data_IF_650246566630
#
_entry.id   IF_650246566630
#
_cell.length_a   1.000
_cell.length_b   1.000
_cell.length_c   1.000
_cell.angle_alpha   90.00
_cell.angle_beta   90.00
_cell.angle_gamma   90.00
#
_symmetry.space_group_name_H-M   'P 1'
#
loop_
_entity.id
_entity.type
_entity.pdbx_description
1 polymer ?
#
# COMPACT_ATOMS: atom_id res chain seq x y z
N UNK A 1 20.09 -21.54 -25.57
CA UNK A 1 20.42 -20.97 -24.00
C UNK A 1 20.15 -19.03 -24.56
N UNK A 2 19.13 -18.79 -23.95
CA UNK A 2 18.88 -17.45 -24.09
C UNK A 2 19.17 -16.62 -23.85
N UNK A 3 19.63 -15.82 -24.48
CA UNK A 3 20.76 -14.91 -23.62
C UNK A 3 19.77 -13.74 -22.82
N UNK A 4 20.00 -13.27 -21.50
CA UNK A 4 19.48 -12.41 -20.82
C UNK A 4 19.67 -10.88 -21.87
N UNK A 5 18.76 -9.84 -21.73
CA UNK A 5 18.27 -8.86 -22.35
C UNK A 5 19.11 -7.82 -21.60
N UNK A 6 19.97 -6.87 -22.17
CA UNK A 6 21.13 -5.68 -21.48
C UNK A 6 20.13 -5.38 -20.31
N UNK A 7 19.00 -4.63 -20.98
CA UNK A 7 18.64 -4.26 -20.01
C UNK A 7 18.05 -4.91 -18.65
N UNK A 8 17.48 -5.85 -18.68
CA UNK A 8 17.44 -7.27 -17.49
C UNK A 8 18.95 -7.41 -16.89
N UNK A 9 19.39 -7.24 -17.48
CA UNK A 9 21.72 -7.16 -17.05
C UNK A 9 21.71 -6.23 -16.27
N UNK A 10 21.36 -5.03 -16.86
CA UNK A 10 21.46 -4.02 -15.95
C UNK A 10 20.45 -3.65 -14.59
N UNK A 11 19.52 -4.16 -14.77
CA UNK A 11 18.55 -4.20 -13.33
C UNK A 11 19.54 -5.64 -12.56
N UNK A 12 19.88 -6.81 -12.64
CA UNK A 12 20.48 -7.84 -12.16
C UNK A 12 21.90 -6.77 -11.15
N UNK A 13 22.85 -6.01 -12.49
CA UNK A 13 23.90 -5.69 -11.43
C UNK A 13 23.50 -4.27 -10.66
N UNK A 14 22.05 -3.95 -10.99
CA UNK A 14 21.99 -3.20 -9.62
C UNK A 14 21.24 -3.72 -8.08
N UNK A 15 20.79 -4.49 -8.53
CA UNK A 15 20.65 -5.62 -7.44
C UNK A 15 21.51 -6.09 -6.59
N UNK A 16 22.28 -6.43 -7.41
CA UNK A 16 23.73 -7.01 -7.19
C UNK A 16 24.46 -6.14 -6.38
N UNK A 17 24.03 -4.85 -6.24
CA UNK A 17 24.83 -3.59 -5.58
C UNK A 17 23.78 -3.10 -4.38
N UNK A 18 22.82 -3.57 -4.39
CA UNK A 18 21.50 -2.63 -3.45
C UNK A 18 21.74 -3.85 -2.56
N UNK A 19 22.29 -5.12 -2.85
CA UNK A 19 21.95 -6.40 -1.73
C UNK A 19 23.13 -6.48 -1.20
N UNK A 20 24.28 -6.06 -1.09
CA UNK A 20 25.37 -5.92 -0.57
C UNK A 20 25.05 -5.83 0.94
N UNK A 21 24.72 -5.40 1.74
CA UNK A 21 24.40 -5.42 3.26
C UNK A 21 23.25 -6.13 3.88
N UNK A 22 22.71 -6.99 2.82
CA UNK A 22 21.78 -8.28 3.08
C UNK A 22 22.50 -9.62 3.23
N UNK A 23 22.26 -10.34 4.59
CA UNK A 23 22.67 -11.51 4.69
C UNK A 23 22.90 -12.12 3.46
N UNK A 24 23.98 -13.17 3.66
CA UNK A 24 23.92 -13.65 1.94
C UNK A 24 23.79 -15.07 1.51
N UNK A 25 23.08 -15.24 2.57
CA UNK A 25 22.03 -16.36 2.14
C UNK A 25 20.78 -15.93 1.56
N UNK A 26 20.07 -14.55 2.02
CA UNK A 26 19.25 -14.15 1.48
C UNK A 26 19.45 -13.45 0.20
N UNK A 27 20.28 -12.68 0.71
CA UNK A 27 20.97 -12.23 -0.92
C UNK A 27 20.60 -13.13 -2.09
N UNK A 28 21.62 -14.11 -1.81
CA UNK A 28 21.77 -15.07 -2.95
C UNK A 28 20.03 -15.99 -3.63
N UNK A 29 19.73 -16.23 -2.65
CA UNK A 29 18.04 -16.51 -2.59
C UNK A 29 17.13 -15.93 -3.28
N UNK A 30 17.37 -14.57 -3.11
CA UNK A 30 16.43 -13.34 -4.10
C UNK A 30 16.64 -13.31 -5.23
N UNK A 31 18.66 -13.29 -5.63
CA UNK A 31 19.05 -13.37 -6.99
C UNK A 31 18.91 -14.64 -7.97
N UNK A 32 18.59 -15.98 -6.65
CA UNK A 32 18.71 -17.13 -7.61
C UNK A 32 16.94 -17.09 -8.12
N UNK A 33 16.17 -16.42 -7.91
CA UNK A 33 14.67 -16.66 -8.00
C UNK A 33 14.70 -15.64 -9.01
N UNK A 34 15.24 -14.65 -9.24
CA UNK A 34 14.74 -13.43 -10.31
C UNK A 34 15.38 -13.97 -11.26
N UNK A 35 16.65 -14.42 -11.14
CA UNK A 35 17.52 -15.15 -12.27
C UNK A 35 16.58 -16.36 -13.08
N UNK A 36 16.35 -17.13 -12.18
CA UNK A 36 15.01 -18.12 -12.78
C UNK A 36 13.84 -18.10 -13.21
N UNK A 37 13.20 -17.27 -12.47
CA UNK A 37 11.87 -16.43 -13.63
C UNK A 37 12.69 -15.61 -14.44
N UNK A 38 13.45 -15.05 -14.65
CA UNK A 38 13.58 -14.07 -15.90
C UNK A 38 14.29 -14.92 -17.06
N UNK A 39 14.86 -16.32 -16.91
CA UNK A 39 15.34 -17.35 -17.88
C UNK A 39 14.98 -18.28 -18.54
N UNK A 40 13.44 -18.15 -17.92
CA UNK A 40 12.26 -18.82 -18.86
C UNK A 40 11.81 -18.17 -19.52
N UNK A 41 12.15 -17.09 -19.40
CA UNK A 41 10.63 -15.67 -20.62
C UNK A 41 11.83 -15.00 -21.33
N UNK A 42 10.60 -15.04 -22.65
CA UNK A 42 11.15 -14.74 -23.70
C UNK A 42 12.04 -13.00 -23.90
N UNK A 43 12.56 -12.56 -24.51
CA UNK A 43 13.68 -11.48 -24.10
C UNK A 43 12.58 -10.43 -23.93
N UNK A 44 11.60 -10.30 -24.88
CA UNK A 44 11.10 -8.92 -24.72
C UNK A 44 10.22 -8.92 -23.28
N UNK A 45 10.00 -9.76 -22.86
CA UNK A 45 8.89 -10.58 -21.70
C UNK A 45 9.85 -10.52 -20.32
N UNK A 46 11.24 -10.58 -20.51
CA UNK A 46 12.22 -10.69 -19.38
C UNK A 46 12.07 -9.14 -18.82
N UNK A 47 12.14 -7.83 -20.12
CA UNK A 47 12.49 -6.20 -20.06
C UNK A 47 10.83 -6.11 -18.91
N UNK A 48 9.85 -6.49 -19.77
CA UNK A 48 8.71 -6.16 -19.10
C UNK A 48 8.82 -6.85 -17.85
N UNK A 49 9.01 -7.84 -17.26
CA UNK A 49 9.03 -8.44 -16.32
C UNK A 49 10.15 -7.51 -15.29
N UNK A 50 11.48 -7.16 -16.06
CA UNK A 50 12.64 -6.61 -14.99
C UNK A 50 11.57 -5.28 -14.81
N UNK A 51 10.59 -4.14 -15.58
CA UNK A 51 10.19 -3.06 -15.21
C UNK A 51 8.76 -2.74 -14.18
N UNK A 52 8.48 -4.52 -13.73
CA UNK A 52 7.21 -4.82 -12.83
C UNK A 52 7.97 -5.11 -11.47
N UNK A 53 9.31 -5.52 -11.37
CA UNK A 53 9.89 -5.43 -10.20
C UNK A 53 10.11 -4.02 -9.50
N UNK A 54 9.98 -4.14 -8.47
CA UNK A 54 10.49 -2.77 -7.55
C UNK A 54 12.07 -2.55 -7.87
N UNK A 55 12.44 -1.19 -7.07
CA UNK A 55 13.68 -1.01 -7.06
C UNK A 55 14.76 -1.97 -6.46
N UNK A 56 15.55 -2.43 -6.82
CA UNK A 56 16.66 -3.10 -6.22
C UNK A 56 16.73 -2.66 -4.76
N UNK A 57 16.97 -0.97 -4.76
CA UNK A 57 17.30 -0.73 -3.19
C UNK A 57 16.35 -0.71 -1.88
N UNK A 58 15.27 -0.69 -2.91
CA UNK A 58 13.66 -0.87 -1.58
C UNK A 58 13.87 -2.77 -1.72
N UNK A 59 13.54 -3.68 -2.64
CA UNK A 59 14.28 -5.12 -2.35
C UNK A 59 15.18 -5.61 -1.38
N UNK A 60 16.29 -4.61 -0.93
CA UNK A 60 17.45 -5.02 -0.40
C UNK A 60 16.61 -4.19 1.36
N UNK A 61 16.40 -3.21 1.31
CA UNK A 61 15.75 -2.64 2.22
C UNK A 61 14.21 -3.70 2.68
N UNK A 62 13.31 -4.42 2.27
CA UNK A 62 12.63 -5.43 2.63
C UNK A 62 13.68 -6.47 2.95
N UNK A 63 14.19 -7.16 2.69
CA UNK A 63 15.46 -8.52 2.91
C UNK A 63 15.79 -8.13 4.44
N UNK A 64 16.35 -6.73 4.25
CA UNK A 64 17.20 -6.67 5.80
C UNK A 64 15.98 -6.73 7.24
N UNK A 65 14.45 -5.74 6.41
CA UNK A 65 13.64 -6.26 7.81
C UNK A 65 13.15 -7.53 8.08
N UNK A 66 13.05 -8.16 6.85
CA UNK A 66 12.60 -9.63 7.27
C UNK A 66 14.02 -10.43 8.14
N UNK A 67 14.82 -10.21 8.11
CA UNK A 67 16.00 -11.15 8.27
C UNK A 67 16.44 -10.62 10.08
N UNK A 68 15.81 -9.54 10.12
CA UNK A 68 15.85 -8.77 11.63
C UNK A 68 15.08 -9.71 12.35
N UNK A 69 13.50 -9.73 11.89
CA UNK A 69 12.58 -10.40 12.54
C UNK A 69 13.02 -11.87 12.59
N UNK A 70 13.93 -12.43 12.04
CA UNK A 70 14.24 -13.86 12.43
C UNK A 70 15.43 -13.89 12.92
N UNK A 71 16.44 -13.26 12.98
CA UNK A 71 17.41 -12.71 14.34
C UNK A 71 17.33 -12.55 16.30
N UNK A 72 15.83 -12.64 15.94
CA UNK A 72 15.35 -13.21 17.58
C UNK A 72 16.30 -14.17 18.10
N UNK A 73 16.72 -14.18 19.10
CA UNK A 73 17.08 -15.40 20.22
C UNK A 73 16.08 -16.04 20.77
N UNK A 74 15.80 -17.42 20.12
CA UNK A 74 14.71 -18.09 20.99
C UNK A 74 15.47 -18.29 22.23
N UNK A 75 14.09 -18.12 23.28
CA UNK A 75 14.27 -18.30 24.89
C UNK A 75 15.09 -19.63 25.09
N UNK A 76 15.82 -19.56 25.24
CA UNK A 76 17.02 -20.92 26.26
C UNK A 76 16.01 -21.76 27.13
N UNK A 77 14.75 -22.34 26.52
CA UNK A 77 13.87 -23.90 27.29
C UNK A 77 14.75 -24.63 27.70
N UNK A 78 15.54 -24.63 29.28
CA UNK A 78 15.89 -26.00 29.81
C UNK A 78 15.45 -27.00 29.06
N UNK A 79 16.16 -27.83 28.78
CA UNK A 79 15.60 -29.66 28.06
C UNK A 79 15.26 -30.12 29.42
N UNK A 80 14.17 -30.37 29.54
CA UNK A 80 13.49 -31.91 29.95
C UNK A 80 13.31 -32.58 29.23
N UNK A 81 14.10 -33.91 29.26
CA UNK A 81 13.70 -35.06 28.68
C UNK A 81 12.37 -35.92 29.03
N UNK A 82 11.55 -36.05 28.02
CA UNK A 82 10.42 -36.72 27.70
C UNK A 82 10.30 -37.74 26.07
N UNK A 83 10.78 -38.78 26.25
CA UNK A 83 10.44 -39.96 24.99
C UNK A 83 8.60 -39.78 24.97
N UNK A 84 8.26 -39.89 23.73
CA UNK A 84 6.68 -40.03 23.24
C UNK A 84 6.86 -40.34 22.19
N UNK A 85 6.51 -40.90 20.98
CA UNK A 85 6.10 -41.53 19.73
C UNK A 85 4.63 -40.85 19.39
N UNK A 86 4.40 -40.25 18.52
CA UNK A 86 3.46 -40.99 17.73
C UNK A 86 3.86 -40.43 16.06
N UNK A 87 3.44 -41.24 15.39
CA UNK A 87 3.54 -41.50 13.71
C UNK A 87 2.58 -41.42 13.27
N UNK A 88 2.29 -40.56 12.28
CA UNK A 88 1.11 -41.12 10.86
C UNK A 88 1.98 -41.12 10.03
N UNK A 89 1.56 -42.07 9.27
CA UNK A 89 2.48 -42.41 7.42
C UNK A 89 1.37 -42.16 6.61
N UNK A 90 2.26 -41.82 5.46
CA UNK A 90 2.42 -42.05 3.73
C UNK A 90 1.07 -42.89 3.30
N UNK A 91 0.67 -42.59 2.25
CA UNK A 91 0.58 -43.37 0.88
C UNK A 91 0.01 -42.57 0.01
N UNK A 92 -0.03 -42.22 -1.04
CA UNK A 92 -0.16 -42.72 -2.03
C UNK A 92 0.41 -42.41 -3.76
N UNK A 93 1.90 -42.83 -3.99
CA UNK A 93 1.77 -42.82 -5.51
C UNK A 93 2.25 -44.26 -5.64
N UNK A 94 1.85 -44.21 -6.86
CA UNK A 94 2.37 -44.95 -8.55
C UNK A 94 1.82 -46.22 -8.29
N UNK A 95 0.98 -46.59 -9.48
CA UNK A 95 1.19 -47.00 -10.70
C UNK A 95 0.17 -48.41 -10.97
N UNK A 96 -0.44 -47.97 -12.07
CA UNK A 96 -0.72 -49.08 -13.19
C UNK A 96 -0.16 -48.53 -14.67
N UNK A 97 0.85 -49.07 -14.71
CA UNK A 97 1.45 -49.16 -16.48
C UNK A 97 1.03 -50.23 -17.58
N UNK A 98 0.59 -49.64 -18.48
CA UNK A 98 1.10 -49.89 -19.83
C UNK A 98 -0.49 -49.36 -20.59
N UNK A 99 -0.18 -48.95 -21.87
CA UNK A 99 -0.30 -48.70 -23.28
C UNK A 99 0.52 -47.80 -23.68
N UNK A 100 1.27 -47.83 -24.44
CA UNK A 100 2.26 -47.35 -25.83
C UNK A 100 1.17 -46.86 -26.56
N UNK A 101 0.75 -46.38 -27.60
CA UNK A 101 0.92 -45.84 -28.66
C UNK A 101 -0.09 -44.85 -29.53
N UNK A 102 0.18 -43.77 -30.20
CA UNK A 102 -0.76 -42.84 -30.63
C UNK A 102 -0.17 -41.01 -30.54
N UNK A 103 0.97 -40.94 -31.32
CA UNK A 103 0.76 -39.54 -31.82
C UNK A 103 -0.52 -39.22 -32.35
N UNK A 104 -0.73 -38.10 -31.68
CA UNK A 104 -2.05 -37.33 -32.97
C UNK A 104 -2.37 -35.77 -32.77
N UNK A 105 -1.35 -34.78 -32.79
CA UNK A 105 -1.90 -33.44 -32.42
C UNK A 105 -3.22 -33.34 -32.79
N UNK A 106 -3.70 -32.96 -31.56
CA UNK A 106 -5.19 -32.69 -31.67
C UNK A 106 -5.23 -30.75 -31.29
N UNK A 107 -5.77 -30.16 -31.96
CA UNK A 107 -6.22 -28.79 -31.97
C UNK A 107 -6.82 -28.99 -30.37
N UNK A 108 -5.78 -28.48 -29.79
CA UNK A 108 -6.53 -27.30 -28.22
C UNK A 108 -7.69 -26.99 -28.33
N UNK A 109 -8.96 -27.40 -27.89
CA UNK A 109 -9.90 -26.44 -27.99
C UNK A 109 -9.43 -24.92 -27.64
N UNK A 110 -9.89 -24.15 -28.31
CA UNK A 110 -9.86 -22.58 -28.24
C UNK A 110 -10.01 -22.78 -26.34
N UNK A 111 -9.40 -21.76 -25.40
CA UNK A 111 -9.77 -21.32 -24.45
C UNK A 111 -10.70 -20.57 -24.95
N UNK A 112 -11.99 -20.44 -25.29
CA UNK A 112 -13.13 -19.53 -25.39
C UNK A 112 -12.75 -18.19 -24.70
N UNK A 113 -12.43 -17.61 -25.19
CA UNK A 113 -12.66 -16.07 -24.44
C UNK A 113 -13.89 -16.22 -23.19
N UNK A 114 -13.19 -16.11 -21.97
CA UNK A 114 -14.25 -15.50 -21.35
C UNK A 114 -15.27 -14.67 -21.23
N UNK A 115 -16.49 -15.00 -21.66
CA UNK A 115 -17.02 -13.59 -22.06
C UNK A 115 -16.91 -12.37 -21.26
N UNK A 116 -16.19 -10.97 -21.73
CA UNK A 116 -16.26 -9.94 -21.09
C UNK A 116 -17.35 -9.99 -20.41
N UNK A 117 -17.59 -9.75 -19.26
CA UNK A 117 -18.31 -9.42 -18.23
C UNK A 117 -18.98 -8.12 -18.17
N UNK A 118 -20.06 -7.52 -18.09
CA UNK A 118 -20.76 -6.48 -18.74
C UNK A 118 -20.17 -5.30 -18.70
N UNK A 119 -19.47 -4.73 -19.82
CA UNK A 119 -18.82 -3.56 -20.20
C UNK A 119 -19.19 -2.40 -18.68
N UNK A 120 -18.44 -2.02 -18.08
CA UNK A 120 -18.58 -0.93 -17.48
C UNK A 120 -19.41 -0.09 -18.11
N UNK A 121 -20.47 0.95 -17.67
CA UNK A 121 -21.34 1.70 -18.48
C UNK A 121 -20.41 3.30 -18.10
N UNK A 122 -19.50 3.59 -19.85
CA UNK A 122 -19.14 5.14 -18.91
C UNK A 122 -20.60 5.91 -19.14
N UNK A 123 -20.64 6.48 -18.05
CA UNK A 123 -21.11 7.98 -17.45
C UNK A 123 -21.26 9.26 -17.68
N UNK A 124 -21.44 9.78 -18.87
CA UNK A 124 -21.01 11.56 -19.00
C UNK A 124 -20.35 11.88 -17.71
N UNK A 125 -19.42 12.58 -17.91
CA UNK A 125 -18.76 13.72 -16.82
C UNK A 125 -19.78 14.71 -17.13
N UNK A 126 -20.62 15.19 -16.52
CA UNK A 126 -20.95 16.43 -16.30
C UNK A 126 -20.42 17.68 -16.26
N UNK A 127 -20.25 18.68 -17.40
CA UNK A 127 -19.66 19.70 -17.07
C UNK A 127 -19.23 20.84 -15.86
N UNK A 128 -19.18 20.34 -14.95
CA UNK A 128 -18.89 20.81 -13.37
C UNK A 128 -17.80 22.18 -13.69
N UNK A 129 -17.46 22.18 -14.83
CA UNK A 129 -16.80 23.86 -15.15
C UNK A 129 -15.09 23.42 -14.36
N UNK A 130 -13.83 23.99 -14.46
CA UNK A 130 -12.86 24.19 -13.47
C UNK A 130 -12.76 23.82 -12.24
N UNK A 131 -12.20 22.89 -12.09
CA UNK A 131 -11.93 22.35 -10.35
C UNK A 131 -11.70 23.82 -9.55
N UNK A 132 -11.82 24.18 -8.53
CA UNK A 132 -11.55 25.73 -7.86
C UNK A 132 -9.88 24.91 -7.38
N UNK A 133 -9.00 25.78 -7.67
CA UNK A 133 -7.30 25.66 -7.43
C UNK A 133 -7.49 25.96 -5.83
N UNK A 134 -6.36 24.70 -5.13
CA UNK A 134 -6.40 24.83 -3.65
C UNK A 134 -5.72 26.14 -3.01
N UNK A 135 -6.07 26.92 -2.02
CA UNK A 135 -5.29 27.97 -1.38
C UNK A 135 -3.96 27.37 -1.53
N UNK A 136 -2.92 28.06 -1.85
CA UNK A 136 -1.70 27.58 -0.82
C UNK A 136 -1.26 28.97 0.10
N UNK A 137 -1.14 27.67 1.82
CA UNK A 137 -0.93 28.47 2.80
C UNK A 137 0.51 29.44 2.65
N UNK A 138 -0.06 30.92 2.54
CA UNK A 138 1.11 31.77 3.19
C UNK A 138 2.51 30.88 4.11
N UNK A 139 3.83 31.09 4.30
CA UNK A 139 4.64 31.09 5.20
C UNK A 139 4.06 31.12 6.79
N UNK A 140 3.41 32.04 7.39
CA UNK A 140 2.79 32.10 8.46
C UNK A 140 1.93 30.86 8.92
N UNK A 141 0.99 31.17 7.59
CA UNK A 141 -0.46 30.21 8.19
C UNK A 141 0.01 28.78 8.09
N UNK A 142 1.30 28.78 7.12
CA UNK A 142 2.09 27.19 7.08
C UNK A 142 2.42 26.32 8.50
N UNK A 143 2.98 27.53 9.44
CA UNK A 143 3.44 27.48 10.47
C UNK A 143 2.42 27.13 11.39
N UNK A 144 1.44 28.34 11.51
CA UNK A 144 0.29 28.20 12.29
C UNK A 144 -0.61 26.95 12.06
N UNK A 145 -0.64 26.42 11.01
CA UNK A 145 -1.07 25.11 10.81
C UNK A 145 -0.78 23.61 11.44
N UNK A 146 0.45 23.90 10.93
CA UNK A 146 1.88 23.04 11.67
C UNK A 146 1.43 22.91 13.04
N UNK A 147 1.83 23.82 13.53
CA UNK A 147 1.95 23.93 15.46
C UNK A 147 0.10 23.45 15.87
N UNK A 148 -1.02 23.81 14.98
CA UNK A 148 -1.97 23.56 15.74
C UNK A 148 -2.35 22.21 15.29
N UNK A 149 -1.68 21.30 14.33
CA UNK A 149 -1.67 20.13 13.94
C UNK A 149 -1.10 18.96 15.05
N UNK A 150 0.41 19.89 15.50
CA UNK A 150 0.93 19.35 17.05
C UNK A 150 0.42 19.11 18.41
N UNK A 151 -0.65 20.54 18.18
CA UNK A 151 -1.40 21.06 19.59
C UNK A 151 -2.43 19.67 19.60
N UNK A 152 -2.91 19.55 18.48
CA UNK A 152 -3.88 18.07 18.22
C UNK A 152 -3.26 16.74 18.76
N UNK A 153 -2.18 16.82 17.78
CA UNK A 153 -1.56 15.43 18.69
C UNK A 153 -1.28 15.55 19.90
N UNK A 154 -0.55 16.40 20.73
CA UNK A 154 -0.56 16.90 22.08
C UNK A 154 -1.81 16.42 22.84
N UNK A 155 -2.69 17.15 22.75
CA UNK A 155 -4.08 16.24 23.47
C UNK A 155 -4.76 14.96 22.96
N UNK A 156 -3.89 14.50 21.89
CA UNK A 156 -4.21 13.05 21.97
C UNK A 156 -3.68 12.13 23.21
N UNK A 157 -2.07 12.45 23.15
CA UNK A 157 -1.48 12.34 24.29
C UNK A 157 -1.62 12.49 25.73
N UNK A 158 -2.10 13.86 25.56
CA UNK A 158 -2.41 13.81 27.27
C UNK A 158 -3.74 13.07 27.68
N UNK A 159 -4.95 12.98 26.29
CA UNK A 159 -5.80 12.34 26.87
C UNK A 159 -5.60 10.85 27.57
N UNK A 160 -4.73 10.23 27.30
CA UNK A 160 -4.13 8.84 27.71
C UNK A 160 -3.40 8.98 28.97
N UNK A 161 -2.45 9.78 28.76
CA UNK A 161 -1.40 10.37 29.87
C UNK A 161 -1.52 11.52 30.31
N UNK A 162 -2.34 11.97 30.99
CA UNK A 162 -2.52 13.50 31.44
C UNK A 162 -1.18 14.17 31.83
N UNK A 163 -0.56 13.24 32.63
CA UNK A 163 0.98 14.01 33.57
C UNK A 163 2.27 14.00 32.42
N UNK A 164 2.20 13.69 31.04
CA UNK A 164 2.94 13.72 30.15
C UNK A 164 3.37 15.09 29.61
N UNK A 165 5.10 14.91 29.78
CA UNK A 165 5.50 16.26 29.26
C UNK A 165 5.49 16.13 28.06
N UNK A 166 5.54 17.58 27.35
CA UNK A 166 5.61 17.81 26.02
C UNK A 166 7.22 18.36 25.38
N UNK A 167 7.64 17.32 24.81
CA UNK A 167 8.82 17.43 24.28
C UNK A 167 8.93 19.35 23.55
N UNK A 168 9.89 19.57 23.55
CA UNK A 168 10.01 21.29 23.52
C UNK A 168 10.18 21.02 21.21
N UNK A 169 9.32 22.05 20.85
CA UNK A 169 8.83 21.74 19.19
C UNK A 169 9.95 20.73 18.40
N UNK A 170 9.20 19.24 18.22
CA UNK A 170 10.03 18.10 17.59
C UNK A 170 10.31 18.50 16.16
N UNK A 171 9.82 19.71 15.44
CA UNK A 171 9.72 19.88 14.17
C UNK A 171 11.34 20.03 13.53
N UNK A 172 11.08 18.88 12.43
CA UNK A 172 13.23 18.88 11.70
C UNK A 172 12.67 19.35 10.30
N UNK A 173 11.46 18.18 9.47
CA UNK A 173 11.98 18.66 8.40
C UNK A 173 10.00 18.42 8.05
N UNK A 174 9.59 18.93 6.99
CA UNK A 174 8.40 18.33 5.78
C UNK A 174 8.36 17.00 5.07
N UNK A 175 8.04 16.10 5.30
CA UNK A 175 8.03 15.13 4.71
C UNK A 175 7.08 14.46 3.38
N UNK A 176 7.72 14.26 2.39
CA UNK A 176 6.71 14.26 1.01
C UNK A 176 5.83 12.91 1.98
N UNK A 177 4.89 12.74 1.72
CA UNK A 177 3.64 11.94 2.18
C UNK A 177 3.94 10.10 1.75
N UNK A 178 4.69 10.56 0.22
CA UNK A 178 5.43 8.84 -0.14
C UNK A 178 6.82 8.52 0.16
N UNK A 179 7.38 9.40 0.89
CA UNK A 179 8.73 9.17 1.40
C UNK A 179 8.34 9.03 3.35
N UNK A 180 8.77 8.11 3.58
CA UNK A 180 8.33 8.15 5.26
C UNK A 180 9.94 7.81 5.80
N UNK A 181 11.10 7.71 5.07
CA UNK A 181 12.19 7.15 5.37
C UNK A 181 13.04 7.41 6.55
N UNK A 182 12.42 9.52 6.83
CA UNK A 182 12.87 9.78 8.34
C UNK A 182 11.78 9.06 9.25
N UNK A 183 10.83 9.51 8.99
CA UNK A 183 9.81 8.92 10.06
C UNK A 183 10.18 7.99 10.50
N UNK A 184 10.14 6.74 9.84
CA UNK A 184 10.05 5.58 9.84
C UNK A 184 11.92 5.27 10.53
N UNK A 185 12.94 5.69 10.53
CA UNK A 185 14.21 6.02 11.01
C UNK A 185 14.15 6.49 12.38
N UNK A 186 13.62 7.22 12.40
CA UNK A 186 13.08 7.77 14.04
C UNK A 186 12.32 7.04 14.91
N UNK A 187 10.97 6.42 14.20
CA UNK A 187 10.36 5.32 14.93
C UNK A 187 11.51 4.40 15.43
N UNK A 188 11.96 3.73 14.33
CA UNK A 188 12.69 2.57 14.79
C UNK A 188 13.55 2.93 15.94
N UNK A 189 14.56 4.36 15.40
CA UNK A 189 15.46 4.26 16.61
C UNK A 189 15.40 4.28 18.15
N UNK A 190 13.95 4.99 18.10
CA UNK A 190 12.85 4.83 19.24
C UNK A 190 12.30 3.84 19.88
N UNK A 191 12.78 2.76 19.49
CA UNK A 191 12.31 1.51 20.04
C UNK A 191 10.51 1.00 19.24
N UNK A 192 10.08 1.78 18.83
CA UNK A 192 8.42 1.36 18.42
C UNK A 192 8.40 0.51 17.54
N UNK A 193 7.63 -0.41 17.87
CA UNK A 193 6.82 -1.07 16.75
C UNK A 193 6.41 -0.20 15.91
N UNK A 194 6.58 -0.65 14.38
CA UNK A 194 6.15 -0.34 13.28
C UNK A 194 5.77 -1.44 12.97
N UNK A 195 4.39 -0.95 12.10
CA UNK A 195 3.81 -2.01 10.91
C UNK A 195 3.58 -0.66 9.41
N UNK A 196 3.76 -1.95 8.60
CA UNK A 196 3.52 -1.28 6.78
C UNK A 196 2.49 -1.60 6.38
N UNK A 197 1.73 -1.07 5.98
CA UNK A 197 0.70 -1.66 5.44
C UNK A 197 0.93 -1.18 3.97
N UNK A 198 0.29 -2.17 2.98
CA UNK A 198 1.01 -2.16 1.79
C UNK A 198 -0.55 -2.45 0.94
N UNK A 199 -0.39 -1.76 -0.62
CA UNK A 199 -1.59 -2.12 -1.12
C UNK A 199 -1.93 -3.41 -1.72
N UNK A 200 -2.98 -3.85 -1.75
CA UNK A 200 -3.40 -5.08 -2.63
C UNK A 200 -3.03 -4.89 -4.22
N UNK A 201 -1.58 -5.64 -4.56
CA UNK A 201 -0.73 -4.93 -6.02
C UNK A 201 0.53 -4.56 -5.79
N UNK A 202 1.42 -4.21 -4.76
CA UNK A 202 2.56 -4.69 -4.54
C UNK A 202 3.39 -3.07 -4.50
N UNK A 203 2.62 -1.88 -4.30
CA UNK A 203 3.74 -0.63 -4.38
C UNK A 203 3.84 -0.57 -3.13
N UNK A 204 4.47 -1.08 -2.10
CA UNK A 204 5.35 -0.36 -1.43
C UNK A 204 4.25 -0.40 0.44
N UNK A 205 4.86 0.33 1.30
CA UNK A 205 4.01 0.58 2.42
C UNK A 205 3.48 1.81 1.91
N UNK A 206 1.94 1.91 1.78
CA UNK A 206 1.34 3.08 1.93
C UNK A 206 1.05 3.91 3.12
N UNK A 207 1.11 2.79 3.99
CA UNK A 207 0.76 3.53 5.13
C UNK A 207 1.77 2.94 6.50
N UNK A 208 1.86 4.08 7.64
CA UNK A 208 3.07 3.88 8.04
C UNK A 208 2.12 3.66 9.87
N UNK A 209 2.06 2.63 10.20
CA UNK A 209 1.50 2.18 11.66
C UNK A 209 2.29 1.97 12.65
N UNK A 210 1.83 2.56 14.18
CA UNK A 210 2.78 2.42 15.42
C UNK A 210 1.79 2.00 16.30
N UNK A 211 2.20 1.22 17.30
CA UNK A 211 1.63 0.90 18.69
C UNK A 211 2.12 1.03 19.91
N UNK A 212 1.87 1.58 20.72
CA UNK A 212 2.29 2.22 21.64
C UNK A 212 1.68 1.81 22.56
N UNK A 213 2.15 1.32 24.05
CA UNK A 213 1.86 0.45 25.44
C UNK A 213 2.30 1.72 27.18
N UNK A 214 3.50 2.41 26.28
CA UNK A 214 3.52 3.23 27.80
C UNK A 214 3.87 4.56 27.44
N UNK A 215 3.77 5.45 28.64
CA UNK A 215 3.66 6.83 28.48
C UNK A 215 4.94 7.54 27.07
N UNK A 216 6.36 6.56 27.60
CA UNK A 216 7.55 7.33 27.20
C UNK A 216 7.22 7.30 25.55
N UNK A 217 6.14 5.55 25.38
CA UNK A 217 6.21 5.18 24.12
C UNK A 217 5.65 6.14 22.84
N UNK A 218 4.27 6.81 23.73
CA UNK A 218 3.38 7.89 23.36
C UNK A 218 4.34 9.00 22.91
N UNK A 219 5.13 9.30 23.82
CA UNK A 219 5.81 10.59 23.72
C UNK A 219 6.56 10.60 23.02
N UNK A 220 7.26 9.63 22.75
CA UNK A 220 8.19 9.01 21.02
C UNK A 220 7.88 9.48 19.73
N UNK A 221 6.46 8.33 19.75
CA UNK A 221 5.23 8.61 18.75
C UNK A 221 5.23 9.86 18.40
N UNK A 222 4.59 10.74 19.52
CA UNK A 222 4.69 12.00 19.68
C UNK A 222 5.72 12.94 18.59
N UNK A 223 6.91 12.74 19.41
CA UNK A 223 7.83 13.26 18.67
C UNK A 223 8.30 13.44 17.43
N UNK A 224 8.17 11.63 17.05
CA UNK A 224 8.99 11.23 15.26
C UNK A 224 7.68 12.01 14.24
N UNK A 225 6.57 11.77 14.55
CA UNK A 225 5.45 12.37 13.66
C UNK A 225 5.15 13.93 13.83
N UNK A 226 5.74 14.41 14.93
CA UNK A 226 5.31 16.10 14.84
C UNK A 226 7.03 16.32 14.11
N UNK A 227 7.98 15.82 14.36
CA UNK A 227 9.33 15.95 13.66
C UNK A 227 9.46 15.77 11.98
N UNK A 228 8.82 14.79 11.51
CA UNK A 228 8.41 14.62 10.17
C UNK A 228 6.98 14.84 9.89
N UNK A 229 6.34 16.03 9.53
CA UNK A 229 4.82 15.80 9.25
C UNK A 229 4.66 15.92 8.05
N UNK A 230 3.91 16.13 7.35
CA UNK A 230 3.65 16.55 5.89
C UNK A 230 3.41 17.94 5.93
N UNK A 231 3.78 18.96 4.89
CA UNK A 231 3.32 19.46 4.68
C UNK A 231 1.71 20.08 4.81
N UNK A 232 1.24 20.93 5.59
CA UNK A 232 -0.37 21.53 5.62
C UNK A 232 -0.55 21.79 4.36
N UNK A 233 -1.90 21.50 4.03
CA UNK A 233 -2.38 22.00 2.87
C UNK A 233 -4.03 23.10 3.66
N UNK A 234 -4.13 23.82 2.78
CA UNK A 234 -5.50 25.12 3.06
C UNK A 234 -6.13 24.12 3.33
N UNK A 235 -7.29 24.69 4.53
CA UNK A 235 -8.61 23.77 4.67
C UNK A 235 -9.31 24.25 3.22
N UNK A 236 -10.13 23.49 2.85
CA UNK A 236 -10.95 23.12 1.61
C UNK A 236 -11.99 24.99 1.75
N UNK A 237 -11.70 25.75 0.62
CA UNK A 237 -12.90 26.91 0.48
C UNK A 237 -13.93 26.29 -0.03
N UNK A 238 -15.08 27.03 0.64
CA UNK A 238 -16.59 26.80 0.20
C UNK A 238 -16.90 26.51 -1.26
N UNK A 239 -15.97 27.26 -2.48
CA UNK A 239 -16.35 27.06 -3.52
C UNK A 239 -15.65 25.55 -3.65
N UNK A 240 -14.73 25.11 -3.33
CA UNK A 240 -13.81 23.77 -3.62
C UNK A 240 -14.94 22.78 -2.88
N UNK A 241 -15.77 22.92 -1.71
CA UNK A 241 -16.41 21.97 -1.23
C UNK A 241 -17.83 22.16 -1.79
N UNK A 242 -18.48 22.95 -2.83
CA UNK A 242 -19.25 22.75 -4.08
C UNK A 242 -19.12 22.02 -4.63
N UNK A 243 -17.87 22.16 -5.25
CA UNK A 243 -17.52 21.93 -6.83
C UNK A 243 -17.22 20.57 -6.47
N UNK A 244 -16.97 20.03 -5.16
CA UNK A 244 -16.96 18.38 -4.49
C UNK A 244 -18.11 17.91 -4.22
N UNK A 245 -19.05 18.92 -3.87
CA UNK A 245 -20.53 17.73 -3.60
C UNK A 245 -20.70 17.81 -4.94
N UNK A 246 -21.03 18.62 -5.88
CA UNK A 246 -21.48 18.61 -7.68
C UNK A 246 -20.81 17.73 -8.11
N UNK A 247 -20.13 17.21 -8.23
CA UNK A 247 -18.74 16.06 -8.60
C UNK A 247 -19.25 14.54 -7.67
N UNK A 248 -19.56 14.39 -6.93
CA UNK A 248 -20.23 13.55 -5.85
C UNK A 248 -21.67 13.23 -6.54
N UNK A 249 -22.46 13.94 -6.06
CA UNK A 249 -23.73 13.89 -6.45
C UNK A 249 -24.25 13.78 -8.06
N UNK A 250 -23.25 14.31 -9.14
CA UNK A 250 -23.72 15.34 -10.93
C UNK A 250 -23.49 14.09 -11.49
N UNK A 251 -22.11 13.62 -10.81
CA UNK A 251 -21.69 12.50 -11.25
C UNK A 251 -21.13 11.51 -10.64
N UNK A 252 -20.28 11.08 -9.65
CA UNK A 252 -19.56 9.88 -9.04
C UNK A 252 -20.81 9.02 -8.74
N UNK A 253 -22.14 9.70 -7.86
CA UNK A 253 -23.26 8.47 -7.68
C UNK A 253 -24.31 8.15 -8.97
N UNK A 254 -24.08 8.87 -9.66
CA UNK A 254 -24.66 8.27 -11.13
C UNK A 254 -23.54 7.29 -12.34
N UNK A 255 -22.27 7.49 -11.28
CA UNK A 255 -21.78 6.26 -12.49
C UNK A 255 -21.88 5.23 -11.61
N UNK A 256 -22.22 5.44 -10.29
CA UNK A 256 -22.00 3.82 -9.18
C UNK A 256 -23.33 3.51 -9.74
N UNK A 257 -24.05 4.19 -10.03
CA UNK A 257 -26.10 3.66 -10.17
C UNK A 257 -25.90 2.67 -11.80
N UNK A 258 -25.14 3.61 -12.97
CA UNK A 258 -24.66 3.19 -14.19
C UNK A 258 -24.32 1.52 -14.04
N UNK A 259 -23.44 1.48 -13.10
CA UNK A 259 -22.78 0.57 -12.75
C UNK A 259 -23.31 -0.88 -12.18
N UNK A 260 -24.66 -0.43 -11.41
CA UNK A 260 -25.27 -1.55 -10.58
C UNK A 260 -25.22 -1.44 -9.24
N UNK A 261 -23.85 0.02 -8.80
CA UNK A 261 -23.72 0.10 -7.45
C UNK A 261 -24.87 1.17 -6.98
N UNK A 262 -25.29 0.61 -5.71
CA UNK A 262 -26.58 1.62 -5.39
C UNK A 262 -25.49 2.44 -4.13
N UNK A 263 -25.80 3.51 -4.08
CA UNK A 263 -25.41 4.44 -2.86
C UNK A 263 -26.39 5.20 -1.98
N UNK A 264 -26.09 5.15 -0.81
CA UNK A 264 -27.04 6.12 -0.32
C UNK A 264 -27.41 7.41 -0.60
N UNK A 265 -28.60 7.66 -0.30
CA UNK A 265 -29.11 9.86 -0.19
C UNK A 265 -27.88 10.13 -0.25
N UNK A 266 -27.52 11.20 -0.84
CA UNK A 266 -26.87 12.64 -0.04
C UNK A 266 -27.34 13.55 0.45
N UNK A 267 -26.94 13.76 1.58
CA UNK A 267 -27.02 14.99 2.35
C UNK A 267 -27.17 16.41 1.39
N UNK A 268 -27.82 17.25 2.42
CA UNK A 268 -28.05 18.56 1.56
C UNK A 268 -26.66 18.99 1.40
N UNK A 269 -26.27 20.04 0.15
CA UNK A 269 -25.69 20.80 0.03
C UNK A 269 -25.35 21.28 1.35
N UNK A 270 -26.12 21.83 1.76
CA UNK A 270 -25.80 23.05 2.80
C UNK A 270 -25.01 22.31 4.00
N UNK A 271 -26.06 20.66 4.14
CA UNK A 271 -25.19 19.81 5.27
C UNK A 271 -24.23 19.37 5.31
N UNK A 272 -23.97 19.07 3.78
CA UNK A 272 -22.41 18.52 3.39
C UNK A 272 -21.55 19.55 3.83
N UNK A 273 -21.65 20.94 3.31
CA UNK A 273 -20.57 21.74 3.55
C UNK A 273 -20.35 22.55 4.94
N UNK A 274 -21.64 22.39 5.71
CA UNK A 274 -21.62 22.65 7.47
C UNK A 274 -20.74 21.57 8.46
N UNK A 275 -21.05 20.76 8.18
CA UNK A 275 -20.58 19.43 8.65
C UNK A 275 -18.76 19.05 8.14
N UNK A 276 -18.79 19.51 6.69
CA UNK A 276 -16.90 19.15 6.30
C UNK A 276 -15.86 19.54 7.81
N UNK A 277 -15.22 18.18 7.73
CA UNK A 277 -14.93 17.01 6.80
C UNK A 277 -15.83 15.85 7.59
N UNK A 278 -16.71 16.11 8.95
CA UNK A 278 -17.26 15.16 9.39
C UNK A 278 -18.71 14.89 8.86
N UNK A 279 -19.21 14.94 7.73
CA UNK A 279 -20.55 14.83 7.24
C UNK A 279 -21.30 13.45 7.16
N UNK A 280 -20.14 12.61 7.23
CA UNK A 280 -20.44 10.81 7.34
C UNK A 280 -21.02 10.34 6.32
N UNK A 281 -20.90 10.91 5.09
CA UNK A 281 -21.33 10.82 3.85
C UNK A 281 -20.67 10.76 2.75
N UNK A 282 -20.29 9.35 1.83
CA UNK A 282 -19.29 9.73 0.76
C UNK A 282 -19.74 8.49 -0.18
N UNK A 283 -19.94 8.96 -1.46
CA UNK A 283 -20.28 7.77 -2.40
C UNK A 283 -18.99 6.50 -2.63
N UNK A 284 -19.62 5.30 -2.45
CA UNK A 284 -18.63 4.03 -2.13
C UNK A 284 -18.97 3.13 -2.72
N UNK A 285 -18.26 2.28 -3.01
CA UNK A 285 -18.34 0.78 -3.82
C UNK A 285 -18.91 -0.59 -2.85
N UNK A 286 -18.29 -0.49 -1.17
CA UNK A 286 -17.92 -1.39 -0.54
C UNK A 286 -18.79 -2.48 -0.47
N UNK A 287 -20.39 -2.26 -0.81
CA UNK A 287 -21.79 -2.59 -0.31
C UNK A 287 -21.87 -3.33 -1.96
N UNK A 288 -21.34 -3.25 -3.13
CA UNK A 288 -20.84 -4.24 -4.14
C UNK A 288 -20.74 -5.45 -3.84
N UNK A 289 -19.78 -5.61 -3.35
CA UNK A 289 -18.99 -6.63 -3.14
C UNK A 289 -18.04 -7.19 -4.47
N UNK A 290 -17.35 -5.96 -4.95
CA UNK A 290 -16.73 -6.25 -5.98
C UNK A 290 -15.36 -7.23 -5.96
N UNK A 291 -14.98 -7.68 -7.18
CA UNK A 291 -13.60 -8.39 -7.44
C UNK A 291 -12.58 -7.07 -7.89
N UNK A 292 -11.13 -7.87 -6.90
CA UNK A 292 -9.91 -6.69 -7.28
C UNK A 292 -10.57 -6.36 -9.32
N UNK A 293 -10.67 -6.85 -9.98
CA UNK A 293 -10.97 -6.64 -11.33
C UNK A 293 -12.32 -6.29 -11.77
N UNK A 294 -13.37 -5.54 -11.03
CA UNK A 294 -14.67 -5.82 -11.06
C UNK A 294 -13.86 -4.12 -10.73
N UNK A 295 -13.53 -3.51 -8.90
CA UNK A 295 -12.89 -2.57 -8.62
C UNK A 295 -12.31 -1.25 -9.61
N UNK A 296 -11.31 -2.38 -10.34
CA UNK A 296 -10.39 -1.69 -11.57
C UNK A 296 -11.12 -1.05 -12.47
N UNK A 297 -12.42 -1.64 -13.04
CA UNK A 297 -12.90 -0.96 -13.93
C UNK A 297 -13.49 -0.51 -13.54
N UNK A 298 -14.30 0.10 -12.55
CA UNK A 298 -14.90 0.69 -11.94
C UNK A 298 -14.56 2.19 -11.86
N UNK A 299 -12.81 1.87 -11.33
CA UNK A 299 -11.78 3.11 -10.90
C UNK A 299 -11.78 3.97 -12.40
N UNK A 300 -11.13 2.84 -13.31
CA UNK A 300 -11.00 3.56 -14.46
C UNK A 300 -12.05 4.23 -15.26
N UNK A 301 -13.40 3.54 -14.95
CA UNK A 301 -14.74 3.83 -15.52
C UNK A 301 -15.56 5.50 -14.72
N UNK A 302 -15.28 5.53 -13.60
CA UNK A 302 -15.94 6.53 -12.90
C UNK A 302 -14.44 7.43 -12.36
N UNK A 303 -14.26 7.75 -13.01
CA UNK A 303 -12.53 8.67 -13.15
C UNK A 303 -13.12 9.84 -11.89
N UNK A 304 -12.20 10.41 -11.23
CA UNK A 304 -11.69 11.80 -10.80
C UNK A 304 -11.24 12.62 -11.34
N UNK A 305 -11.86 13.65 -11.82
CA UNK A 305 -11.25 14.91 -12.35
C UNK A 305 -9.55 15.07 -11.60
N UNK A 306 -8.86 14.66 -13.13
CA UNK A 306 -7.46 15.49 -12.32
C UNK A 306 -7.14 16.73 -12.04
#
# INVERSE_FOLDING_TARGET
MTTVPPEAQAYLKRLDRALRPVPRDVASAIRAGITEELAGLEPQEAVDRVRSFDDPEAIAAAALGESRADARPAPRRRALWIVGAVAVVVVVALVVAASVSGWLSGPRPDRDAQPAGPSASAFPMTDLGPSPAPATPGPDELEKLRLEEQDRQWDAVTATYPDAVRPADPFQEYRDPNDSTALLGCLTAAGLPVDLGSTVGGGGPVSVGTSTSTEAEEVASFTCWAGYPTKPVAPMTTAQLDYLYSYLTEYLVPCYEANGITNAKAPSREDFVSQWPNQGWFPDTTSAALSDQEQQRIDSTCKRPD
#
